data_IF_867497422006
#
_entry.id   IF_867497422006
#
_cell.length_a   1.000
_cell.length_b   1.000
_cell.length_c   1.000
_cell.angle_alpha   90.00
_cell.angle_beta   90.00
_cell.angle_gamma   90.00
#
_symmetry.space_group_name_H-M   'P 1'
#
loop_
_entity.id
_entity.type
_entity.pdbx_description
1 polymer ?
#
# COMPACT_ATOMS: atom_id res chain seq x y z
N UNK A 1 4.32 6.68 -9.66
CA UNK A 1 2.86 6.51 -8.87
C UNK A 1 2.27 7.71 -8.37
N UNK A 2 2.41 8.58 -9.16
CA UNK A 2 0.62 9.54 -8.68
C UNK A 2 1.13 10.20 -7.40
N UNK A 3 2.05 10.35 -6.83
CA UNK A 3 2.87 10.77 -5.30
C UNK A 3 2.31 12.44 -5.86
N UNK A 4 1.85 13.01 -4.93
CA UNK A 4 1.44 14.60 -4.56
C UNK A 4 2.47 15.64 -5.10
N UNK A 5 3.40 15.31 -4.01
CA UNK A 5 4.71 16.36 -4.04
C UNK A 5 5.86 15.53 -5.16
N UNK A 6 5.73 14.71 -5.01
CA UNK A 6 6.56 14.15 -6.61
C UNK A 6 7.19 15.40 -8.10
N UNK A 7 7.92 15.09 -8.60
CA UNK A 7 8.69 16.45 -9.30
C UNK A 7 7.64 16.40 -10.79
N UNK A 8 7.02 14.97 -10.77
CA UNK A 8 6.07 15.11 -12.48
C UNK A 8 4.55 16.04 -12.02
N UNK A 9 4.00 15.45 -10.68
CA UNK A 9 2.73 15.60 -10.10
C UNK A 9 2.78 17.25 -10.06
N UNK A 10 3.97 18.18 -9.75
CA UNK A 10 4.12 19.36 -9.32
C UNK A 10 3.89 20.30 -10.88
N UNK A 11 4.82 19.32 -11.70
CA UNK A 11 4.55 20.17 -13.43
C UNK A 11 3.92 20.02 -13.83
N UNK A 12 2.84 18.87 -13.46
CA UNK A 12 1.36 18.72 -14.50
C UNK A 12 0.56 19.80 -13.27
N UNK A 13 0.74 20.05 -12.27
CA UNK A 13 0.11 20.94 -11.69
C UNK A 13 0.61 22.39 -11.31
N UNK A 14 1.31 22.71 -12.39
CA UNK A 14 2.58 24.01 -12.21
C UNK A 14 2.67 24.81 -11.11
N UNK A 15 3.19 23.76 -10.24
CA UNK A 15 3.57 24.08 -8.68
C UNK A 15 5.52 23.82 -8.72
N UNK A 16 5.89 23.60 -9.70
CA UNK A 16 6.83 23.44 -9.48
C UNK A 16 7.53 24.61 -10.00
N UNK A 17 8.86 24.80 -9.24
CA UNK A 17 9.42 25.97 -8.62
C UNK A 17 10.29 26.74 -10.45
N UNK A 18 10.84 25.03 -11.60
CA UNK A 18 11.88 25.40 -12.06
C UNK A 18 11.06 24.98 -13.51
N UNK A 19 10.42 24.50 -13.41
CA UNK A 19 10.20 23.53 -14.50
C UNK A 19 8.49 23.93 -15.22
N UNK A 20 8.22 24.28 -16.23
CA UNK A 20 6.81 24.44 -16.31
C UNK A 20 6.25 23.61 -17.90
N UNK A 21 5.29 22.82 -17.77
CA UNK A 21 5.11 21.93 -18.78
C UNK A 21 4.29 22.88 -20.45
N UNK A 22 4.91 22.66 -21.27
CA UNK A 22 4.18 23.20 -22.34
C UNK A 22 3.38 22.68 -23.22
N UNK A 23 2.97 23.13 -24.08
CA UNK A 23 1.84 22.41 -25.49
C UNK A 23 3.24 22.06 -26.83
N UNK A 24 2.59 21.13 -26.55
CA UNK A 24 3.57 19.72 -27.75
C UNK A 24 4.72 19.22 -26.61
N UNK A 25 5.21 19.62 -25.13
CA UNK A 25 6.11 18.77 -24.55
C UNK A 25 5.37 16.92 -24.74
N UNK A 26 6.69 16.22 -24.60
CA UNK A 26 6.40 15.18 -24.93
C UNK A 26 6.96 14.71 -23.17
N UNK A 27 5.80 13.90 -22.65
CA UNK A 27 6.11 12.98 -21.42
C UNK A 27 6.24 12.21 -21.49
N UNK A 28 6.46 11.10 -21.41
CA UNK A 28 7.07 9.80 -21.18
C UNK A 28 6.95 8.87 -19.97
N UNK A 29 6.15 7.96 -19.44
CA UNK A 29 5.37 7.66 -18.21
C UNK A 29 6.10 5.66 -18.53
N UNK A 30 7.42 5.81 -17.95
CA UNK A 30 8.00 4.75 -18.53
C UNK A 30 7.80 3.56 -16.94
N UNK A 31 6.36 3.63 -16.21
CA UNK A 31 6.48 2.73 -15.09
C UNK A 31 4.82 2.35 -15.11
N UNK A 32 4.74 1.03 -14.40
CA UNK A 32 3.04 0.80 -13.97
C UNK A 32 2.69 1.23 -12.98
N UNK A 33 1.13 1.61 -12.79
CA UNK A 33 0.43 1.80 -10.96
C UNK A 33 0.71 0.57 -10.58
N UNK A 34 1.28 1.03 -9.16
CA UNK A 34 1.19 0.15 -8.50
C UNK A 34 -0.44 -0.23 -7.93
N UNK A 35 -0.83 -1.61 -7.96
CA UNK A 35 -2.09 -1.37 -7.51
C UNK A 35 -2.37 -0.61 -5.97
N UNK A 36 -3.84 0.28 -6.41
CA UNK A 36 -3.77 1.62 -5.15
C UNK A 36 -3.55 3.13 -5.83
N UNK A 37 -3.10 2.94 -6.66
CA UNK A 37 -2.27 4.31 -7.10
C UNK A 37 -2.68 4.72 -8.60
N UNK A 38 -3.92 4.06 -9.17
CA UNK A 38 -4.37 3.94 -10.36
C UNK A 38 -5.06 5.03 -10.58
N UNK A 39 -5.70 5.74 -9.48
CA UNK A 39 -6.45 7.11 -9.34
C UNK A 39 -5.33 8.58 -9.83
N UNK A 40 -4.73 8.39 -8.53
CA UNK A 40 -3.25 9.21 -8.77
C UNK A 40 -2.85 9.54 -10.03
N UNK A 41 -2.11 8.12 -10.36
CA UNK A 41 -1.70 8.33 -11.71
C UNK A 41 -2.48 8.48 -13.19
N UNK A 42 -3.89 8.47 -12.96
CA UNK A 42 -4.77 8.74 -13.94
C UNK A 42 -5.18 10.66 -13.64
N UNK A 43 -5.51 11.26 -12.65
CA UNK A 43 -5.31 12.38 -12.35
C UNK A 43 -3.73 13.32 -13.21
N UNK A 44 -2.86 12.64 -12.73
CA UNK A 44 -1.37 13.61 -13.62
C UNK A 44 -1.73 13.38 -14.77
N UNK A 45 -1.93 12.45 -15.61
CA UNK A 45 -2.19 12.03 -16.98
C UNK A 45 -3.13 13.42 -17.50
N UNK A 46 -4.09 13.31 -16.98
CA UNK A 46 -5.35 14.35 -17.30
C UNK A 46 -4.74 15.92 -17.21
N UNK A 47 -4.02 16.37 -16.44
CA UNK A 47 -3.56 17.21 -15.73
C UNK A 47 -2.30 17.71 -17.55
N UNK A 48 -1.53 16.61 -17.78
CA UNK A 48 -0.58 17.07 -18.39
C UNK A 48 -1.10 16.60 -19.91
N UNK A 49 -2.52 16.35 -20.06
CA UNK A 49 -3.20 16.23 -21.60
C UNK A 49 -3.94 17.51 -21.50
N UNK A 50 -4.35 18.28 -20.37
CA UNK A 50 -4.81 19.87 -20.42
C UNK A 50 -4.42 20.36 -20.48
N UNK A 51 -2.66 20.40 -20.40
CA UNK A 51 -1.63 21.21 -20.65
C UNK A 51 -1.68 20.89 -22.21
N UNK A 52 -2.03 20.48 -22.86
CA UNK A 52 -1.79 20.28 -24.61
C UNK A 52 -0.30 19.50 -24.53
N UNK A 53 0.18 18.60 -23.23
CA UNK A 53 1.64 17.71 -23.53
C UNK A 53 1.16 16.50 -24.53
N UNK A 54 1.78 16.07 -24.96
CA UNK A 54 1.94 14.63 -25.65
C UNK A 54 2.32 13.73 -24.56
N UNK A 55 1.37 12.90 -24.05
CA UNK A 55 1.66 11.97 -23.25
C UNK A 55 1.80 10.45 -23.40
N UNK A 56 2.86 9.56 -22.94
CA UNK A 56 2.85 8.18 -23.59
C UNK A 56 3.01 7.51 -22.27
N UNK A 57 2.15 6.33 -22.36
CA UNK A 57 1.71 6.03 -21.04
C UNK A 57 1.35 4.24 -21.55
N UNK A 58 1.33 3.77 -20.48
CA UNK A 58 1.38 1.94 -20.46
C UNK A 58 -0.04 1.62 -21.37
N UNK A 59 -1.07 2.45 -21.05
CA UNK A 59 -2.37 2.09 -21.85
C UNK A 59 -2.23 2.48 -23.27
N UNK A 60 -1.49 3.57 -23.95
CA UNK A 60 -1.13 3.86 -25.65
C UNK A 60 0.12 2.63 -25.81
N UNK A 61 1.30 2.73 -25.27
CA UNK A 61 2.11 2.21 -25.74
C UNK A 61 2.66 1.35 -24.78
N UNK A 62 3.56 -0.04 -24.52
CA UNK A 62 4.04 -0.92 -23.89
C UNK A 62 5.86 -0.25 -23.65
N UNK A 63 5.67 0.58 -22.66
CA UNK A 63 6.65 1.47 -22.13
C UNK A 63 7.56 0.94 -21.26
N UNK A 64 6.99 0.25 -20.33
CA UNK A 64 7.63 -0.46 -19.06
C UNK A 64 7.54 -2.44 -19.45
N UNK A 65 8.45 -2.90 -18.33
CA UNK A 65 8.41 -3.84 -18.24
C UNK A 65 8.41 -4.81 -16.73
N UNK A 66 8.22 -6.00 -16.51
CA UNK A 66 8.03 -5.94 -14.93
C UNK A 66 9.37 -6.29 -14.27
N UNK A 67 9.78 -5.51 -13.32
CA UNK A 67 11.20 -6.30 -12.50
C UNK A 67 11.25 -7.51 -11.94
N UNK A 68 10.24 -8.38 -12.01
CA UNK A 68 9.79 -9.84 -11.44
C UNK A 68 9.24 -10.61 -12.91
N UNK A 69 9.92 -12.16 -12.05
CA UNK A 69 9.94 -13.35 -13.52
C UNK A 69 8.59 -13.51 -14.00
N UNK A 70 8.23 -13.63 -14.86
CA UNK A 70 6.57 -14.25 -15.46
C UNK A 70 6.95 -15.88 -15.18
N UNK A 71 6.02 -16.44 -15.76
CA UNK A 71 5.37 -17.97 -15.59
C UNK A 71 6.83 -18.77 -15.99
N UNK A 72 7.11 -17.97 -17.11
CA UNK A 72 7.94 -19.11 -18.01
C UNK A 72 9.40 -19.09 -17.85
N UNK A 73 9.82 -17.88 -16.78
CA UNK A 73 11.12 -17.55 -15.79
C UNK A 73 11.42 -18.86 -14.79
N UNK A 74 9.85 -18.19 -14.27
CA UNK A 74 9.85 -19.18 -13.02
C UNK A 74 10.22 -20.43 -13.26
N UNK A 75 9.27 -21.32 -14.14
CA UNK A 75 9.63 -22.59 -14.82
C UNK A 75 10.89 -22.78 -15.00
N UNK A 76 11.75 -22.16 -15.40
CA UNK A 76 13.58 -21.94 -16.11
C UNK A 76 14.09 -22.25 -14.91
N UNK A 77 13.99 -21.80 -13.93
CA UNK A 77 14.64 -21.81 -12.33
C UNK A 77 14.17 -22.77 -11.84
N UNK A 78 12.97 -23.39 -11.94
CA UNK A 78 12.48 -25.02 -11.44
C UNK A 78 13.69 -25.71 -12.07
N UNK A 79 13.48 -25.58 -13.61
CA UNK A 79 14.15 -26.54 -13.96
C UNK A 79 15.74 -26.59 -13.89
N UNK A 80 16.27 -25.47 -14.09
CA UNK A 80 17.77 -25.83 -13.48
C UNK A 80 18.31 -26.14 -12.34
N UNK A 81 17.73 -25.64 -11.09
CA UNK A 81 17.89 -25.49 -9.93
C UNK A 81 17.37 -27.23 -9.46
N UNK A 82 16.55 -28.04 -10.23
CA UNK A 82 15.98 -29.10 -9.84
C UNK A 82 15.43 -29.22 -8.08
N UNK A 83 15.23 -27.94 -7.26
CA UNK A 83 14.90 -28.03 -6.05
C UNK A 83 14.70 -29.47 -4.76
N UNK A 84 14.96 -29.77 -3.97
CA UNK A 84 14.30 -31.18 -3.49
C UNK A 84 12.67 -30.67 -2.75
N UNK A 85 13.30 -29.28 -1.87
CA UNK A 85 11.87 -28.54 -1.52
C UNK A 85 11.80 -27.16 -1.79
N UNK A 86 10.16 -26.75 -1.78
CA UNK A 86 10.15 -25.74 -2.51
C UNK A 86 8.99 -24.91 -1.87
N UNK A 87 10.07 -23.27 -1.08
CA UNK A 87 8.74 -22.38 -0.43
C UNK A 87 8.74 -20.91 -1.44
N UNK A 88 7.75 -21.02 -2.15
CA UNK A 88 7.67 -19.51 -2.37
C UNK A 88 7.39 -18.81 -1.46
N UNK A 89 8.20 -17.55 -1.79
CA UNK A 89 8.42 -16.55 -1.34
C UNK A 89 8.04 -15.19 -1.96
N UNK A 90 7.80 -14.13 -1.35
CA UNK A 90 7.70 -12.66 -2.02
C UNK A 90 6.09 -12.60 -3.01
N UNK A 91 5.22 -12.62 -2.67
CA UNK A 91 3.94 -12.01 -2.70
C UNK A 91 2.31 -12.55 -2.03
N UNK A 92 1.12 -11.81 -2.21
CA UNK A 92 0.57 -11.99 -1.63
C UNK A 92 -0.21 -13.69 -1.56
N UNK A 93 -0.37 -14.24 -0.47
CA UNK A 93 -1.03 -16.13 -0.74
C UNK A 93 -1.48 -16.64 -2.18
N UNK A 94 -2.24 -15.72 -2.69
CA UNK A 94 -2.53 -16.18 -3.90
C UNK A 94 -1.39 -15.80 -5.04
N UNK A 95 -0.36 -15.25 -5.34
CA UNK A 95 0.74 -15.55 -6.12
C UNK A 95 1.87 -16.65 -5.28
N UNK A 96 1.45 -16.98 -3.98
CA UNK A 96 2.41 -18.12 -3.78
C UNK A 96 1.54 -19.53 -3.51
N UNK A 97 0.58 -19.49 -3.67
CA UNK A 97 -0.35 -20.48 -4.36
C UNK A 97 -0.07 -21.22 -5.37
N UNK A 98 -0.42 -19.73 -6.50
CA UNK A 98 -0.12 -19.84 -7.81
C UNK A 98 1.06 -20.90 -8.15
N UNK A 99 2.47 -20.04 -7.84
CA UNK A 99 3.91 -20.44 -8.05
C UNK A 99 4.02 -21.95 -7.21
N UNK A 100 3.56 -22.11 -5.98
CA UNK A 100 3.13 -23.74 -5.84
C UNK A 100 2.66 -24.55 -6.23
N UNK A 101 1.71 -24.33 -7.41
CA UNK A 101 1.07 -25.35 -8.20
C UNK A 101 1.54 -25.31 -9.77
N UNK A 102 2.37 -24.67 -9.51
CA UNK A 102 3.49 -24.44 -11.11
C UNK A 102 4.81 -25.39 -10.79
N UNK A 103 5.10 -25.35 -9.27
CA UNK A 103 6.14 -26.43 -9.19
C UNK A 103 5.80 -27.34 -9.23
N UNK A 104 4.43 -27.85 -8.53
CA UNK A 104 3.50 -29.31 -8.71
C UNK A 104 3.06 -29.74 -9.91
N UNK A 105 2.89 -28.65 -10.87
CA UNK A 105 3.17 -28.98 -12.20
C UNK A 105 4.18 -29.43 -12.45
N UNK A 106 5.35 -28.99 -12.69
CA UNK A 106 6.67 -29.35 -12.86
C UNK A 106 6.95 -30.84 -12.70
N UNK A 107 6.19 -31.30 -11.71
CA UNK A 107 6.55 -32.95 -10.86
C UNK A 107 7.30 -32.74 -9.57
N UNK A 108 7.01 -31.66 -9.19
CA UNK A 108 7.37 -31.54 -7.80
C UNK A 108 6.36 -32.40 -6.62
N UNK A 109 6.94 -33.45 -5.77
CA UNK A 109 5.66 -33.90 -4.81
C UNK A 109 4.89 -33.23 -4.11
N UNK A 110 3.69 -32.60 -4.04
CA UNK A 110 2.81 -31.59 -2.71
C UNK A 110 3.30 -32.10 -1.34
N UNK A 111 4.15 -33.00 -0.67
CA UNK A 111 4.65 -32.55 0.65
C UNK A 111 5.81 -32.67 0.45
N UNK A 112 6.76 -31.56 -0.71
CA UNK A 112 7.56 -30.78 -0.85
C UNK A 112 7.62 -29.51 -1.26
N UNK A 113 6.38 -28.55 -0.80
CA UNK A 113 5.77 -27.70 -1.20
C UNK A 113 5.16 -27.26 -0.24
N UNK A 114 6.10 -26.14 0.64
CA UNK A 114 5.52 -25.21 1.78
C UNK A 114 5.31 -23.99 1.62
N UNK A 115 3.95 -23.75 1.58
CA UNK A 115 3.68 -22.43 1.71
C UNK A 115 3.55 -21.94 3.44
N UNK A 116 4.23 -20.82 3.78
CA UNK A 116 4.41 -20.41 5.11
C UNK A 116 3.91 -19.08 5.28
N UNK A 117 3.60 -18.78 6.75
CA UNK A 117 3.05 -17.49 6.85
C UNK A 117 4.15 -16.84 7.52
N UNK A 118 4.43 -15.45 7.72
CA UNK A 118 4.87 -14.56 8.61
C UNK A 118 5.44 -15.11 10.17
N UNK A 119 6.44 -15.73 10.37
CA UNK A 119 6.25 -15.98 11.80
C UNK A 119 6.50 -17.27 11.39
N UNK A 120 6.13 -18.61 10.64
CA UNK A 120 6.32 -19.55 11.07
C UNK A 120 7.84 -20.32 10.51
N UNK A 121 7.86 -21.50 11.61
CA UNK A 121 9.55 -21.73 11.05
C UNK A 121 9.42 -23.19 10.39
N UNK A 122 10.19 -22.89 9.23
CA UNK A 122 10.46 -24.23 8.37
C UNK A 122 11.69 -24.67 8.82
N UNK A 123 11.59 -26.23 9.44
CA UNK A 123 12.65 -27.24 9.29
C UNK A 123 12.43 -27.93 8.21
N UNK A 124 14.25 -28.23 7.47
CA UNK A 124 14.74 -29.08 6.75
C UNK A 124 15.67 -30.10 6.92
N UNK A 125 15.29 -31.17 7.15
CA UNK A 125 16.34 -32.75 7.07
C UNK A 125 16.42 -32.49 5.64
N UNK A 126 17.26 -33.85 5.88
CA UNK A 126 17.48 -34.73 4.41
C UNK A 126 16.47 -35.15 3.66
N UNK A 127 15.02 -35.32 4.33
CA UNK A 127 14.17 -36.17 3.93
C UNK A 127 13.01 -35.32 4.05
N UNK A 128 12.74 -34.22 4.66
CA UNK A 128 11.56 -33.66 5.39
C UNK A 128 11.57 -32.02 5.14
N UNK A 129 10.51 -31.61 5.19
CA UNK A 129 10.38 -30.10 4.50
C UNK A 129 8.86 -29.74 5.29
N UNK A 130 9.12 -29.28 6.68
CA UNK A 130 8.00 -29.07 7.68
C UNK A 130 7.74 -27.67 8.63
N UNK A 131 6.34 -27.37 8.82
CA UNK A 131 6.14 -26.20 9.46
C UNK A 131 6.45 -26.68 11.18
N UNK A 132 6.90 -25.91 11.60
CA UNK A 132 7.40 -27.12 13.02
C UNK A 132 7.21 -26.07 14.21
N UNK A 133 7.34 -25.16 13.80
CA UNK A 133 7.29 -24.22 15.51
C UNK A 133 6.71 -22.63 14.30
N UNK A 134 6.51 -21.67 15.46
CA UNK A 134 6.35 -20.04 15.05
C UNK A 134 7.14 -19.42 16.00
N UNK A 135 7.26 -18.28 15.66
CA UNK A 135 7.90 -17.17 16.45
C UNK A 135 6.97 -16.05 16.21
N UNK A 136 7.68 -14.94 17.08
CA UNK A 136 6.61 -13.75 17.39
C UNK A 136 6.99 -13.07 16.25
N UNK A 137 6.24 -12.82 15.27
CA UNK A 137 6.50 -11.95 14.05
C UNK A 137 4.85 -11.37 13.85
N UNK A 138 5.65 -10.13 13.01
CA UNK A 138 4.46 -9.28 13.22
C UNK A 138 4.88 -7.78 12.39
N UNK A 139 4.04 -6.65 11.92
CA UNK A 139 4.29 -5.38 11.36
C UNK A 139 4.39 -4.70 13.00
N UNK A 140 5.42 -3.71 12.86
CA UNK A 140 5.18 -2.59 13.41
C UNK A 140 5.41 -1.39 12.83
N UNK A 141 4.22 -0.49 13.34
CA UNK A 141 4.24 0.80 12.27
C UNK A 141 5.29 2.11 12.60
N UNK A 142 5.51 2.71 11.94
CA UNK A 142 6.47 4.31 12.13
C UNK A 142 5.30 5.29 11.61
N UNK A 143 5.25 6.05 12.39
CA UNK A 143 4.57 7.34 12.06
C UNK A 143 5.93 8.58 12.76
N UNK A 144 6.14 9.31 11.51
CA UNK A 144 7.12 10.37 12.15
C UNK A 144 8.59 9.56 12.78
N UNK A 145 8.72 10.17 13.89
CA UNK A 145 9.90 9.41 14.75
C UNK A 145 9.38 8.46 15.78
N UNK A 146 8.39 8.28 15.52
CA UNK A 146 7.51 7.18 16.46
C UNK A 146 7.73 5.94 15.76
N UNK A 147 8.42 5.08 16.44
CA UNK A 147 8.23 3.34 15.93
C UNK A 147 7.25 2.70 17.32
N UNK A 148 6.38 2.05 16.65
CA UNK A 148 5.40 1.19 17.14
C UNK A 148 4.75 1.82 18.59
N UNK A 149 4.57 3.36 18.51
CA UNK A 149 3.30 4.02 18.89
C UNK A 149 2.19 3.76 18.61
N UNK A 150 1.67 3.38 17.03
CA UNK A 150 1.00 3.53 16.28
C UNK A 150 0.35 2.22 16.48
N UNK A 151 -0.44 1.94 17.37
CA UNK A 151 -1.43 0.50 17.55
C UNK A 151 -2.56 0.89 16.04
N UNK A 152 -3.20 -0.75 16.51
CA UNK A 152 -4.66 -1.01 15.77
C UNK A 152 -6.10 0.32 16.28
N UNK A 153 -5.27 0.81 17.64
CA UNK A 153 -6.79 1.79 18.34
C UNK A 153 -6.29 2.63 18.02
N UNK A 154 -5.20 3.37 17.13
CA UNK A 154 -4.83 4.59 17.08
C UNK A 154 -5.73 4.46 15.75
N UNK A 155 -4.78 3.63 14.72
CA UNK A 155 -5.73 3.52 13.50
C UNK A 155 -7.13 3.67 13.20
N UNK A 156 -7.72 2.60 14.33
CA UNK A 156 -9.29 3.03 14.41
C UNK A 156 -9.94 4.39 14.79
N UNK A 157 -9.30 4.80 15.62
CA UNK A 157 -9.85 6.30 15.98
C UNK A 157 -9.38 7.24 15.05
N UNK A 158 -8.40 7.11 14.38
CA UNK A 158 -8.13 7.94 13.03
C UNK A 158 -9.30 7.75 12.22
N UNK A 159 -9.65 6.83 11.58
CA UNK A 159 -10.71 6.08 10.62
C UNK A 159 -12.02 6.99 10.94
N UNK A 160 -12.30 6.38 12.48
CA UNK A 160 -13.47 7.10 12.91
C UNK A 160 -13.46 8.31 12.83
N UNK A 161 -12.59 9.28 12.84
CA UNK A 161 -12.48 10.90 13.11
C UNK A 161 -12.11 11.35 11.79
N UNK A 162 -11.74 10.50 10.89
CA UNK A 162 -12.02 10.75 8.95
C UNK A 162 -13.09 10.89 8.21
N UNK A 163 -13.83 9.70 9.07
CA UNK A 163 -15.55 9.38 8.39
C UNK A 163 -16.01 10.04 9.01
N UNK A 164 -16.70 10.05 10.09
CA UNK A 164 -17.71 10.63 10.99
C UNK A 164 -17.53 12.55 11.68
N UNK A 165 -16.18 12.51 11.57
CA UNK A 165 -15.71 13.98 12.29
C UNK A 165 -15.77 13.52 13.62
N UNK A 166 -15.98 14.97 14.58
CA UNK A 166 -15.84 14.29 16.20
C UNK A 166 -16.30 16.05 16.49
N UNK A 167 -16.84 15.57 17.97
CA UNK A 167 -17.63 16.92 18.47
C UNK A 167 -17.18 16.56 19.75
N UNK A 168 -16.98 17.79 20.22
CA UNK A 168 -16.40 17.85 21.94
C UNK A 168 -17.38 18.83 22.80
N UNK A 169 -17.86 18.14 23.29
CA UNK A 169 -19.11 18.70 24.51
C UNK A 169 -18.14 19.12 25.78
N UNK A 170 -17.78 20.51 25.95
CA UNK A 170 -17.38 21.18 27.56
C UNK A 170 -18.22 21.78 28.43
N UNK A 171 -18.26 20.75 29.06
CA UNK A 171 -19.34 21.69 30.41
C UNK A 171 -18.31 21.48 32.16
N UNK A 172 -18.83 22.83 32.58
CA UNK A 172 -17.70 23.05 33.74
C UNK A 172 -18.90 22.95 34.43
N UNK A 173 -18.49 22.14 36.14
CA UNK A 173 -19.45 21.64 37.22
C UNK A 173 -18.51 22.08 38.43
N UNK A 174 -19.36 23.41 39.10
CA UNK A 174 -19.02 22.94 40.55
C UNK A 174 -18.90 22.22 41.57
N UNK A 175 -17.97 22.04 42.38
CA UNK A 175 -17.83 20.89 43.26
C UNK A 175 -18.34 20.89 44.21
N UNK A 176 -18.34 22.26 44.84
CA UNK A 176 -19.14 22.15 45.61
C UNK A 176 -20.59 22.74 46.14
N UNK A 177 -21.42 22.60 45.19
CA UNK A 177 -22.51 23.06 44.97
C UNK A 177 -23.24 21.83 43.57
N UNK A 178 -22.45 20.77 42.80
CA UNK A 178 -22.80 20.19 41.77
C UNK A 178 -23.44 21.27 40.67
N UNK A 179 -23.64 22.41 40.84
CA UNK A 179 -23.89 23.28 39.67
C UNK A 179 -23.57 23.79 38.43
N UNK A 180 -23.90 23.84 37.27
CA UNK A 180 -23.41 24.31 36.20
C UNK A 180 -22.63 25.68 36.19
N UNK A 181 -21.49 25.42 36.12
CA UNK A 181 -21.11 27.38 35.86
C UNK A 181 -20.43 27.66 34.75
N UNK A 182 -20.88 26.78 34.23
CA UNK A 182 -20.22 27.06 32.33
C UNK A 182 -20.53 25.88 31.44
N UNK A 183 -21.08 26.21 29.99
CA UNK A 183 -21.12 25.39 29.03
C UNK A 183 -22.93 25.24 28.97
N UNK A 184 -23.15 24.42 27.82
CA UNK A 184 -22.34 23.24 27.25
C UNK A 184 -21.86 24.22 26.06
N UNK A 185 -20.69 23.90 25.91
CA UNK A 185 -19.87 24.72 24.70
C UNK A 185 -19.82 23.20 23.96
N UNK A 186 -19.80 23.38 22.47
CA UNK A 186 -19.72 22.38 21.11
C UNK A 186 -19.13 22.65 20.58
N UNK A 187 -17.80 22.06 20.31
CA UNK A 187 -16.62 22.57 19.52
C UNK A 187 -16.98 20.93 18.50
N UNK A 188 -17.18 21.26 17.11
CA UNK A 188 -17.58 20.54 16.15
C UNK A 188 -15.86 20.69 14.95
N UNK A 189 -15.31 19.77 14.65
CA UNK A 189 -14.33 19.25 13.48
C UNK A 189 -14.58 18.51 12.29
N UNK A 190 -14.79 18.86 11.04
CA UNK A 190 -15.18 17.37 9.87
C UNK A 190 -16.29 16.71 9.67
N UNK A 191 -17.41 17.44 11.30
CA UNK A 191 -18.97 16.76 11.00
C UNK A 191 -19.57 17.66 10.27
N UNK A 192 -20.03 18.53 10.54
CA UNK A 192 -20.80 19.72 9.44
C UNK A 192 -19.90 20.87 9.44
N UNK A 193 -20.44 21.64 8.33
CA UNK A 193 -20.03 22.57 7.96
C UNK A 193 -20.16 23.93 8.56
N UNK A 194 -19.75 24.30 9.24
CA UNK A 194 -20.04 25.70 11.09
C UNK A 194 -19.61 26.92 9.82
N UNK A 195 -20.29 27.31 9.10
CA UNK A 195 -20.04 28.75 8.87
C UNK A 195 -21.70 29.63 9.33
N UNK A 196 -22.88 28.74 9.15
CA UNK A 196 -24.24 29.59 9.68
C UNK A 196 -25.03 28.27 10.29
N UNK A 197 -24.51 28.19 11.67
CA UNK A 197 -25.23 26.67 12.50
C UNK A 197 -25.31 27.23 13.90
#
# INVERSE_FOLDING_TARGET
>A
QGEPMSSLARMASSEHSKIEIKPDDMVIISANAIPGNEKMVSKIVNLLFKKGANVVYEGVMATHVSGHASQEELKLIHRLLKPKFFVPVHGEYRHLMQHAKLALSLGMPKENIQIAELGDVIEFTPKTCKINSSVTAGRVLVDGLGIGDVGSIVLRDRKHLSQDGLMVIVITISKDNHSIISGPDIISRGFVYVRES
#
